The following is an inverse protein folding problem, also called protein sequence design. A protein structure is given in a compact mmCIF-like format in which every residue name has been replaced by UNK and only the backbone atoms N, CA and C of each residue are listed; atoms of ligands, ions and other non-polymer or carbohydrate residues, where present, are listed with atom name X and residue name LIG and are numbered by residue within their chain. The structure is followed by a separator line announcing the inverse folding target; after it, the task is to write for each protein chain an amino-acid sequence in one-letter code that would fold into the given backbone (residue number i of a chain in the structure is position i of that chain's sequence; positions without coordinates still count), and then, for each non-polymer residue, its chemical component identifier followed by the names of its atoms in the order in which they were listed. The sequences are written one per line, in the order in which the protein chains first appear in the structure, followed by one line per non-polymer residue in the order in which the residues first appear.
data_IF_781135065454
#
_entry.id   IF_781135065454
#
_cell.length_a   1.000
_cell.length_b   1.000
_cell.length_c   1.000
_cell.angle_alpha   90.00
_cell.angle_beta   90.00
_cell.angle_gamma   90.00
#
_symmetry.space_group_name_H-M   'P 1'
#
loop_
_entity.id
_entity.type
_entity.pdbx_description
1 polymer ?
#
# COMPACT_ATOMS: atom_id res chain seq x y z
N UNK A 1 23.94 -18.89 -60.55
CA UNK A 1 24.37 -18.04 -59.23
C UNK A 1 22.95 -18.26 -58.63
N UNK A 2 22.66 -18.87 -57.83
CA UNK A 2 21.71 -19.08 -57.11
C UNK A 2 21.28 -18.30 -55.95
N UNK A 3 21.02 -17.18 -55.18
CA UNK A 3 20.41 -16.57 -54.05
C UNK A 3 19.49 -17.98 -53.62
N UNK A 4 19.96 -18.17 -52.25
CA UNK A 4 19.62 -18.80 -51.38
C UNK A 4 19.26 -17.83 -49.98
N UNK A 5 17.91 -17.90 -49.86
CA UNK A 5 17.10 -17.35 -48.90
C UNK A 5 17.26 -18.15 -47.31
N UNK A 6 17.82 -17.45 -46.68
CA UNK A 6 17.80 -17.75 -45.40
C UNK A 6 16.58 -17.33 -44.72
N UNK A 7 15.61 -18.51 -44.37
CA UNK A 7 14.47 -17.66 -43.08
C UNK A 7 15.47 -17.40 -41.83
N UNK A 8 14.56 -16.22 -41.66
CA UNK A 8 14.78 -15.42 -40.33
C UNK A 8 14.34 -16.37 -38.93
N UNK A 9 14.84 -16.81 -38.14
CA UNK A 9 14.20 -17.32 -36.56
C UNK A 9 13.25 -16.05 -35.91
N UNK A 10 11.97 -16.69 -36.30
CA UNK A 10 11.39 -15.23 -35.61
C UNK A 10 10.56 -16.54 -34.47
N UNK A 11 11.12 -16.35 -32.88
CA UNK A 11 11.18 -17.25 -31.83
C UNK A 11 9.96 -15.81 -31.38
N UNK A 12 8.93 -16.00 -31.27
CA UNK A 12 7.98 -14.81 -30.78
C UNK A 12 8.00 -15.38 -29.21
N UNK A 13 9.08 -14.78 -28.19
CA UNK A 13 9.38 -15.05 -26.99
C UNK A 13 7.97 -14.71 -26.32
N UNK A 14 7.62 -15.87 -26.34
CA UNK A 14 6.24 -15.70 -25.28
C UNK A 14 6.64 -14.94 -23.96
N UNK A 15 6.49 -13.92 -23.64
CA UNK A 15 6.08 -13.24 -22.31
C UNK A 15 4.97 -14.22 -21.56
N UNK A 16 5.48 -14.78 -20.80
CA UNK A 16 4.56 -15.18 -19.74
C UNK A 16 4.28 -14.06 -18.92
N UNK A 17 3.18 -13.39 -18.97
CA UNK A 17 2.20 -12.48 -18.08
C UNK A 17 2.09 -13.00 -16.34
N UNK A 18 2.60 -12.66 -15.48
CA UNK A 18 3.15 -12.52 -13.99
C UNK A 18 1.11 -11.99 -13.65
N UNK A 19 1.05 -12.79 -12.81
CA UNK A 19 -0.16 -12.03 -11.83
C UNK A 19 0.47 -11.47 -10.93
N UNK A 20 -0.11 -10.12 -10.83
CA UNK A 20 0.57 -9.23 -9.40
C UNK A 20 -0.55 -9.09 -8.86
N UNK A 21 -0.48 -9.31 -7.57
CA UNK A 21 -1.74 -8.76 -6.63
C UNK A 21 -1.46 -7.25 -5.69
N UNK A 22 -1.90 -6.44 -5.30
CA UNK A 22 -2.44 -5.62 -4.94
C UNK A 22 -1.09 -5.55 -3.51
N UNK A 23 -0.17 -4.71 -3.39
CA UNK A 23 -0.06 -4.62 -2.21
C UNK A 23 -0.59 -3.67 -1.02
N UNK A 24 -0.62 -4.73 0.38
CA UNK A 24 -1.24 -3.61 1.47
C UNK A 24 -0.66 -4.13 2.50
N UNK A 25 -0.05 -3.26 3.26
CA UNK A 25 0.67 -2.82 4.52
C UNK A 25 0.04 -3.49 5.69
N UNK A 26 -1.11 -4.03 5.87
CA UNK A 26 -2.09 -4.19 6.93
C UNK A 26 -1.92 -5.47 7.19
N UNK A 27 -1.53 -5.93 5.90
CA UNK A 27 -1.47 -7.90 6.18
C UNK A 27 -0.22 -8.02 6.86
N UNK A 28 0.58 -7.14 7.45
CA UNK A 28 2.39 -7.04 7.66
C UNK A 28 2.09 -6.65 9.18
N UNK A 29 1.01 -5.84 9.36
CA UNK A 29 1.64 -5.09 10.97
C UNK A 29 0.84 -6.16 11.69
N UNK A 30 1.30 -6.79 12.01
CA UNK A 30 0.79 -7.46 13.06
C UNK A 30 1.50 -7.71 14.47
N UNK A 31 2.47 -7.01 14.77
CA UNK A 31 2.59 -6.61 15.89
C UNK A 31 3.47 -5.09 15.99
N UNK A 32 3.02 -4.73 17.45
CA UNK A 32 3.64 -3.29 17.52
C UNK A 32 4.97 -3.10 17.27
N UNK A 33 6.26 -3.82 17.35
CA UNK A 33 7.49 -3.72 16.71
C UNK A 33 7.12 -3.04 15.29
N UNK A 34 5.77 -4.00 13.89
CA UNK A 34 6.02 -4.00 13.11
C UNK A 34 5.34 -2.80 12.78
N UNK A 35 4.27 -1.93 13.64
CA UNK A 35 3.90 -0.99 13.45
C UNK A 35 4.25 0.08 13.88
N UNK A 36 5.86 0.18 14.82
CA UNK A 36 6.86 1.21 15.16
C UNK A 36 7.41 1.51 13.68
N UNK A 37 8.18 0.38 13.33
CA UNK A 37 8.98 0.48 12.35
C UNK A 37 7.86 0.99 10.96
N UNK A 38 7.15 0.50 10.50
CA UNK A 38 6.54 1.47 9.76
C UNK A 38 6.00 2.87 9.54
N UNK A 39 5.38 2.76 11.04
CA UNK A 39 5.41 4.53 11.39
C UNK A 39 6.28 5.59 11.06
N UNK A 40 7.40 4.59 12.20
CA UNK A 40 9.26 5.57 11.57
C UNK A 40 9.66 5.76 10.61
N UNK A 41 9.56 4.84 9.26
CA UNK A 41 9.55 5.06 7.93
C UNK A 41 8.63 6.22 7.22
N UNK A 42 7.47 6.24 7.53
CA UNK A 42 6.52 6.88 7.52
C UNK A 42 6.89 8.44 7.64
N UNK A 43 7.58 8.52 8.93
CA UNK A 43 7.86 9.85 8.97
C UNK A 43 9.22 10.30 8.43
N UNK A 44 10.38 9.43 7.87
CA UNK A 44 11.71 9.67 7.38
C UNK A 44 10.89 10.08 6.08
N UNK A 45 9.96 9.89 5.26
CA UNK A 45 9.72 10.34 4.11
C UNK A 45 9.66 11.81 3.86
N UNK A 46 9.08 12.49 4.87
CA UNK A 46 8.70 13.56 5.00
C UNK A 46 7.57 14.13 4.41
N UNK A 47 6.65 13.24 4.43
CA UNK A 47 5.39 13.73 3.31
C UNK A 47 4.01 13.81 4.66
N UNK A 48 3.82 14.87 4.83
CA UNK A 48 2.54 14.74 5.61
C UNK A 48 1.20 13.53 5.26
N UNK A 49 0.94 13.07 3.87
CA UNK A 49 0.18 12.75 3.29
C UNK A 49 0.28 11.16 3.32
N UNK A 50 1.49 10.91 3.07
CA UNK A 50 2.28 9.34 2.78
C UNK A 50 1.87 9.06 4.59
N UNK A 51 2.02 9.92 5.69
CA UNK A 51 2.03 9.63 7.01
C UNK A 51 0.77 9.69 7.77
N UNK A 52 0.02 9.49 7.11
CA UNK A 52 -2.04 10.07 7.16
C UNK A 52 -1.85 8.84 6.61
N UNK A 53 -1.62 8.11 5.68
CA UNK A 53 -2.06 6.68 5.00
C UNK A 53 -1.46 5.77 5.77
N UNK A 54 -0.18 5.75 6.47
CA UNK A 54 0.19 4.96 7.29
C UNK A 54 -0.92 5.10 7.97
N UNK A 55 -0.83 6.04 8.93
CA UNK A 55 -1.79 5.92 10.33
C UNK A 55 -3.44 5.77 10.07
N UNK A 56 -3.66 5.28 8.87
CA UNK A 56 -4.83 4.77 8.38
C UNK A 56 -4.59 3.19 8.22
N UNK A 57 -3.77 2.98 7.54
CA UNK A 57 -3.28 1.26 7.64
C UNK A 57 -3.07 1.15 9.17
N UNK A 58 -2.61 1.33 10.28
CA UNK A 58 -1.78 1.35 11.44
C UNK A 58 -3.06 0.85 12.03
N UNK A 59 -4.46 1.67 11.81
CA UNK A 59 -5.46 1.88 12.41
C UNK A 59 -6.61 0.89 12.11
N UNK A 60 -6.64 0.65 10.32
CA UNK A 60 -7.44 -0.39 9.98
C UNK A 60 -6.60 -1.80 10.75
N UNK A 61 -5.33 -2.06 10.85
CA UNK A 61 -4.49 -3.49 10.88
C UNK A 61 -5.28 -3.55 12.60
N UNK A 62 -5.21 -3.07 13.56
CA UNK A 62 -5.41 -3.03 14.89
C UNK A 62 -6.88 -2.77 15.47
N UNK A 63 -7.80 -2.36 14.10
CA UNK A 63 -9.58 -2.58 14.21
C UNK A 63 -10.26 -1.48 14.52
N UNK A 64 -10.89 -0.80 13.55
CA UNK A 64 -11.77 0.64 13.95
C UNK A 64 -12.59 0.41 14.90
N UNK A 65 -13.10 -0.50 15.30
CA UNK A 65 -14.32 -0.92 16.15
C UNK A 65 -13.45 -0.35 17.99
N UNK A 66 -12.50 -1.12 17.92
CA UNK A 66 -11.66 -0.60 19.04
C UNK A 66 -11.23 0.63 19.43
N UNK A 67 -10.61 1.78 17.78
CA UNK A 67 -10.13 2.61 18.25
C UNK A 67 -11.27 3.56 18.04
N UNK A 68 -12.66 3.22 17.51
CA UNK A 68 -13.61 4.33 17.98
C UNK A 68 -13.88 4.32 19.16
N UNK A 69 -14.03 2.94 19.98
CA UNK A 69 -14.07 3.03 21.45
C UNK A 69 -13.82 3.43 22.40
N UNK A 70 -12.22 3.54 21.76
CA UNK A 70 -11.35 3.81 22.99
C UNK A 70 -10.91 5.57 22.69
N UNK A 71 -10.91 6.27 22.03
CA UNK A 71 -11.00 7.60 20.81
C UNK A 71 -12.37 8.43 21.41
N UNK A 72 -13.23 7.84 21.35
CA UNK A 72 -14.83 8.12 21.64
C UNK A 72 -15.14 8.88 19.91
N UNK A 73 -14.86 8.57 19.23
CA UNK A 73 -14.63 9.30 17.57
C UNK A 73 -15.37 7.87 16.91
N UNK A 74 -16.86 8.67 16.31
CA UNK A 74 -17.18 7.82 15.59
C UNK A 74 -17.06 6.76 14.22
N UNK A 75 -16.84 5.58 14.10
CA UNK A 75 -16.12 5.31 12.82
C UNK A 75 -16.38 5.62 11.50
N UNK A 76 -17.44 6.48 11.14
CA UNK A 76 -17.47 7.35 10.13
C UNK A 76 -16.10 8.81 10.20
N UNK A 77 -16.32 9.27 11.05
CA UNK A 77 -15.30 10.26 11.30
C UNK A 77 -13.76 10.04 11.26
N UNK A 78 -13.48 8.41 11.67
CA UNK A 78 -12.41 8.13 11.58
C UNK A 78 -12.05 7.57 10.40
N UNK A 79 -12.84 6.82 9.65
CA UNK A 79 -13.03 6.94 8.34
C UNK A 79 -12.67 7.72 7.24
N UNK A 80 -13.40 8.56 7.40
CA UNK A 80 -12.81 10.45 6.58
C UNK A 80 -12.01 11.23 7.24
N UNK A 81 -11.30 11.44 8.14
CA UNK A 81 -10.10 11.52 8.73
C UNK A 81 -8.67 11.08 8.63
N UNK A 82 -8.85 9.58 8.48
CA UNK A 82 -7.75 9.01 7.69
C UNK A 82 -7.29 8.55 6.77
N UNK A 83 -8.59 8.85 5.98
CA UNK A 83 -8.41 8.24 4.42
C UNK A 83 -7.49 8.82 3.61
N UNK A 84 -6.66 8.44 2.36
CA UNK A 84 -5.73 9.14 1.63
C UNK A 84 -6.20 10.35 1.14
N UNK A 85 -7.99 10.14 1.02
CA UNK A 85 -8.50 11.28 0.31
C UNK A 85 -8.68 12.47 1.26
N UNK A 86 -7.86 12.40 2.73
CA UNK A 86 -8.59 13.56 4.20
C UNK A 86 -7.36 14.45 3.78
N UNK A 87 -7.24 15.88 3.76
CA UNK A 87 -6.81 16.80 3.99
C UNK A 87 -6.44 17.65 5.62
N UNK A 88 -5.86 16.88 6.12
CA UNK A 88 -5.51 16.93 7.53
C UNK A 88 -4.97 18.61 7.54
N UNK A 89 -5.66 19.81 8.63
CA UNK A 89 -5.01 20.75 8.97
C UNK A 89 -4.14 20.49 9.87
N UNK A 90 -3.12 19.81 9.98
CA UNK A 90 -1.99 20.02 11.51
C UNK A 90 -1.32 21.31 11.37
#
# INVERSE_FOLDING_TARGET
MTLRKHPKPTTRRQSRSVKLTPFDPVRYLKSDAAIAEYLNEALRIRDPKFLLVALGDVARARGMSEIARDTGLGRENLYKALSSRANPRI
#
